data_IF_948682893185
#
_entry.id   IF_948682893185
#
_cell.length_a   1.000
_cell.length_b   1.000
_cell.length_c   1.000
_cell.angle_alpha   90.00
_cell.angle_beta   90.00
_cell.angle_gamma   90.00
#
_symmetry.space_group_name_H-M   'P 1'
#
loop_
_entity.id
_entity.type
_entity.pdbx_description
1 polymer ?
#
# COMPACT_ATOMS: atom_id res chain seq x y z
N UNK A 1 16.54 42.74 31.85
CA UNK A 1 16.70 42.72 30.00
C UNK A 1 16.02 41.33 29.94
N UNK A 2 14.52 41.40 29.63
CA UNK A 2 14.05 40.57 29.19
C UNK A 2 13.41 40.96 27.95
N UNK A 3 13.43 39.63 26.33
CA UNK A 3 13.07 40.23 25.62
C UNK A 3 14.67 39.64 24.32
N UNK A 4 15.06 38.64 23.69
CA UNK A 4 15.50 38.52 22.44
C UNK A 4 15.84 36.80 22.48
N UNK A 5 14.79 35.88 22.82
CA UNK A 5 14.86 34.71 22.43
C UNK A 5 13.44 33.97 21.75
N UNK A 6 12.96 34.40 20.47
CA UNK A 6 11.96 34.62 19.79
C UNK A 6 11.84 34.31 18.33
N UNK A 7 12.76 33.96 17.56
CA UNK A 7 12.84 33.92 16.37
C UNK A 7 13.69 32.88 15.45
N UNK A 8 13.09 32.16 15.42
CA UNK A 8 14.40 30.91 14.52
C UNK A 8 13.91 29.88 14.19
N UNK A 9 12.77 29.20 14.45
CA UNK A 9 12.12 28.40 14.04
C UNK A 9 10.89 28.07 12.83
N UNK A 10 11.23 29.10 12.12
CA UNK A 10 10.19 29.30 11.28
C UNK A 10 10.58 29.40 9.64
N UNK A 11 11.66 28.37 9.18
CA UNK A 11 12.09 28.37 7.67
C UNK A 11 13.02 27.41 7.39
N UNK A 12 12.31 25.62 7.72
CA UNK A 12 12.94 24.39 7.20
C UNK A 12 11.23 23.59 6.47
N UNK A 13 10.34 24.29 6.32
CA UNK A 13 9.30 23.62 5.58
C UNK A 13 9.08 23.52 4.33
N UNK A 14 9.77 24.00 3.44
CA UNK A 14 9.44 24.61 2.02
C UNK A 14 10.92 23.44 1.03
N UNK A 15 10.57 22.21 0.99
CA UNK A 15 10.73 21.77 -0.20
C UNK A 15 10.46 20.13 0.01
N UNK A 16 9.11 19.92 -0.93
CA UNK A 16 8.95 18.91 -1.70
C UNK A 16 8.84 19.13 -3.20
N UNK A 17 9.22 18.12 -4.00
CA UNK A 17 9.10 17.88 -5.54
C UNK A 17 10.19 18.26 -6.19
N UNK A 18 11.12 17.62 -5.93
CA UNK A 18 11.45 16.89 -7.56
C UNK A 18 12.12 15.42 -7.08
N UNK A 19 10.79 14.89 -6.96
CA UNK A 19 10.79 13.14 -7.55
C UNK A 19 10.74 13.53 -9.46
N UNK A 20 12.16 12.98 -9.62
CA UNK A 20 11.75 12.93 -11.04
C UNK A 20 11.47 11.75 -11.35
N UNK A 21 10.24 11.14 -11.56
CA UNK A 21 9.97 9.69 -12.05
C UNK A 21 10.14 10.27 -13.72
N UNK A 22 11.67 9.51 -14.00
CA UNK A 22 12.07 9.66 -15.51
C UNK A 22 11.64 8.57 -15.95
N UNK A 23 10.18 7.95 -16.74
CA UNK A 23 10.16 7.01 -17.45
C UNK A 23 11.31 7.24 -18.75
N UNK A 24 12.12 6.70 -18.85
CA UNK A 24 12.81 6.69 -20.38
C UNK A 24 12.62 6.94 -21.07
N UNK A 25 12.30 7.80 -21.99
CA UNK A 25 11.76 8.40 -23.40
C UNK A 25 12.47 7.37 -24.46
N UNK A 26 11.60 6.74 -24.58
CA UNK A 26 12.64 5.49 -25.77
C UNK A 26 11.03 5.63 -26.82
N UNK A 27 11.23 6.48 -27.99
CA UNK A 27 10.59 6.69 -28.99
C UNK A 27 11.59 7.20 -30.02
N UNK A 28 11.27 7.28 -31.43
CA UNK A 28 11.14 5.72 -32.39
C UNK A 28 12.04 5.97 -33.03
N UNK A 29 12.50 4.48 -32.84
CA UNK A 29 13.66 3.89 -33.83
C UNK A 29 12.89 3.24 -34.76
N UNK A 30 13.53 3.40 -36.14
CA UNK A 30 12.74 3.01 -37.78
C UNK A 30 13.41 1.56 -37.76
N UNK A 31 12.45 0.82 -37.94
CA UNK A 31 12.22 -0.81 -38.45
C UNK A 31 13.45 -1.70 -38.16
N UNK A 32 13.35 -2.76 -38.54
CA UNK A 32 12.60 -3.72 -39.56
C UNK A 32 12.27 -5.31 -39.42
N UNK A 33 10.96 -5.77 -39.63
CA UNK A 33 10.12 -6.66 -39.47
C UNK A 33 10.74 -7.65 -38.21
N UNK A 34 10.30 -8.86 -37.80
CA UNK A 34 9.75 -10.10 -38.41
C UNK A 34 9.00 -10.57 -37.88
N UNK A 35 7.88 -11.59 -38.17
CA UNK A 35 7.18 -13.26 -38.04
C UNK A 35 6.48 -13.01 -37.29
N UNK A 36 4.84 -12.91 -37.51
CA UNK A 36 3.91 -13.89 -37.42
C UNK A 36 4.43 -15.17 -36.96
N UNK A 37 4.75 -15.40 -35.39
CA UNK A 37 4.49 -16.75 -34.36
C UNK A 37 3.29 -17.00 -33.55
N UNK A 38 2.27 -17.50 -34.17
CA UNK A 38 1.67 -18.41 -33.31
C UNK A 38 2.06 -19.54 -32.53
N UNK A 39 2.36 -19.05 -31.17
CA UNK A 39 3.03 -19.45 -30.39
C UNK A 39 2.18 -19.89 -28.77
N UNK A 40 1.23 -21.05 -28.46
CA UNK A 40 0.42 -20.70 -27.74
C UNK A 40 0.48 -20.76 -26.33
N UNK A 41 -0.14 -20.24 -25.42
CA UNK A 41 -0.35 -20.18 -24.46
C UNK A 41 -0.24 -21.20 -23.88
N UNK A 42 0.50 -22.12 -23.31
CA UNK A 42 1.00 -24.02 -22.81
C UNK A 42 1.17 -23.49 -21.80
N UNK A 43 -0.14 -23.71 -20.43
CA UNK A 43 0.18 -24.19 -19.43
C UNK A 43 1.17 -24.95 -18.65
N UNK A 44 2.35 -24.12 -17.91
CA UNK A 44 3.24 -24.86 -17.27
C UNK A 44 2.77 -24.16 -15.63
N UNK A 45 2.54 -25.37 -15.08
CA UNK A 45 2.39 -25.56 -13.50
C UNK A 45 3.61 -24.88 -12.99
N UNK A 46 3.99 -23.55 -12.24
CA UNK A 46 4.98 -23.11 -12.26
C UNK A 46 4.61 -21.57 -11.58
N UNK A 47 4.96 -20.87 -11.02
CA UNK A 47 4.97 -19.11 -10.71
C UNK A 47 5.46 -18.04 -12.28
N UNK A 48 5.00 -18.19 -12.85
CA UNK A 48 4.85 -17.39 -13.96
C UNK A 48 6.00 -16.16 -14.12
N UNK A 49 7.47 -16.43 -14.18
CA UNK A 49 7.94 -15.33 -13.84
C UNK A 49 7.64 -14.61 -15.08
N UNK A 50 7.44 -12.87 -15.87
CA UNK A 50 7.58 -12.51 -16.54
C UNK A 50 8.80 -11.30 -16.94
N UNK A 51 9.33 -11.01 -17.71
CA UNK A 51 10.49 -10.38 -18.34
C UNK A 51 10.03 -8.52 -18.18
N UNK A 52 8.46 -8.63 -18.55
CA UNK A 52 8.53 -7.45 -18.45
C UNK A 52 6.72 -6.92 -18.26
N UNK A 53 6.08 -6.48 -18.08
CA UNK A 53 4.93 -5.87 -17.62
C UNK A 53 4.33 -5.06 -18.61
N UNK A 54 3.04 -5.07 -19.49
CA UNK A 54 2.56 -4.51 -20.33
C UNK A 54 1.85 -3.31 -19.79
N UNK A 55 2.01 -2.02 -20.20
CA UNK A 55 1.64 -0.76 -19.79
C UNK A 55 0.30 -0.99 -19.41
N UNK A 56 -0.79 -1.83 -19.52
CA UNK A 56 -2.48 -1.67 -18.86
C UNK A 56 -2.08 -2.76 -17.66
N UNK A 57 -0.80 -2.74 -16.92
CA UNK A 57 -0.31 -2.86 -15.57
C UNK A 57 -0.89 -1.87 -14.54
N UNK A 58 -1.78 -1.66 -13.05
CA UNK A 58 -1.52 -0.71 -12.47
C UNK A 58 -0.60 -1.00 -11.56
N UNK A 59 0.43 -0.09 -10.99
CA UNK A 59 1.08 -0.09 -9.66
C UNK A 59 0.25 0.05 -8.64
N UNK A 60 -0.16 -0.39 -7.65
CA UNK A 60 -0.91 -0.69 -6.27
C UNK A 60 0.20 -0.50 -4.89
N UNK A 61 -0.20 0.00 -3.94
CA UNK A 61 1.10 -0.06 -2.60
C UNK A 61 -0.02 -0.62 -1.68
N UNK A 62 0.58 -1.91 -0.99
CA UNK A 62 -0.42 -2.50 -0.18
C UNK A 62 0.53 -3.49 1.08
N UNK A 63 0.40 -2.54 1.94
CA UNK A 63 1.48 -2.75 3.18
C UNK A 63 2.46 -2.43 2.45
N UNK A 64 2.92 -1.21 2.08
CA UNK A 64 3.80 -0.78 2.13
C UNK A 64 4.70 -1.48 1.20
N UNK A 65 4.33 -2.30 0.09
CA UNK A 65 4.91 -3.21 -0.81
C UNK A 65 4.31 -2.80 -1.99
N UNK A 66 4.97 -2.80 -3.28
CA UNK A 66 4.28 -2.66 -4.60
C UNK A 66 3.79 -3.61 -5.28
N UNK A 67 2.55 -3.71 -5.82
CA UNK A 67 2.11 -4.66 -6.60
C UNK A 67 1.93 -4.52 -7.70
N UNK A 68 1.68 -4.88 -8.93
CA UNK A 68 1.01 -4.21 -10.23
C UNK A 68 0.34 -5.49 -10.34
N UNK A 69 -0.47 -4.37 -11.13
CA UNK A 69 -2.57 -5.75 -11.00
C UNK A 69 -2.59 -5.54 -12.90
N UNK A 70 -2.40 -6.77 -13.16
CA UNK A 70 -2.88 -6.82 -14.43
C UNK A 70 -4.07 -8.03 -14.99
N UNK A 71 -4.72 -8.24 -15.53
CA UNK A 71 -6.25 -8.83 -15.54
C UNK A 71 -6.77 -9.67 -13.89
N UNK A 72 -6.63 -8.80 -13.02
CA UNK A 72 -7.02 -9.91 -11.41
C UNK A 72 -5.89 -10.39 -11.25
N UNK A 73 -4.54 -10.63 -11.97
CA UNK A 73 -3.56 -11.48 -11.34
C UNK A 73 -2.41 -9.90 -10.60
N UNK A 74 -2.10 -10.44 -9.47
CA UNK A 74 -1.09 -9.20 -8.84
C UNK A 74 0.25 -10.35 -9.38
N UNK A 75 1.25 -9.09 -9.38
CA UNK A 75 2.69 -9.66 -9.72
C UNK A 75 3.27 -8.40 -8.73
N UNK A 76 4.91 -9.03 -8.07
CA UNK A 76 5.98 -8.25 -7.98
C UNK A 76 7.45 -8.23 -8.45
N UNK A 77 7.49 -7.48 -8.38
CA UNK A 77 9.02 -6.93 -9.27
C UNK A 77 10.14 -7.62 -8.32
N UNK A 78 10.90 -8.46 -8.79
CA UNK A 78 12.40 -9.29 -8.00
C UNK A 78 13.38 -8.49 -8.44
N UNK A 79 14.27 -8.48 -7.93
CA UNK A 79 15.89 -8.01 -7.95
C UNK A 79 16.63 -8.19 -9.01
N UNK A 80 16.28 -9.22 -9.82
CA UNK A 80 16.74 -9.32 -11.67
C UNK A 80 15.79 -8.65 -12.58
N UNK A 81 15.15 -7.41 -12.25
CA UNK A 81 13.66 -6.81 -13.37
C UNK A 81 12.81 -8.27 -13.35
N UNK A 82 12.68 -9.25 -12.67
CA UNK A 82 11.10 -10.00 -13.39
C UNK A 82 10.14 -9.94 -12.95
N UNK A 83 8.94 -10.25 -13.22
CA UNK A 83 7.77 -10.00 -12.20
C UNK A 83 7.46 -11.69 -12.13
N UNK A 84 6.73 -11.73 -10.96
CA UNK A 84 6.22 -13.06 -10.49
C UNK A 84 4.94 -12.81 -9.92
N UNK A 85 4.06 -13.65 -9.86
CA UNK A 85 2.27 -14.11 -10.40
C UNK A 85 2.51 -14.08 -8.79
N UNK A 86 2.06 -13.76 -8.01
CA UNK A 86 1.74 -13.90 -6.49
C UNK A 86 0.26 -14.27 -6.09
N UNK A 87 -0.02 -14.54 -4.96
CA UNK A 87 -1.60 -14.84 -4.60
C UNK A 87 -1.57 -13.18 -3.94
N UNK A 88 -3.33 -13.27 -4.23
CA UNK A 88 -3.62 -11.79 -3.60
C UNK A 88 -3.01 -11.12 -2.57
N UNK A 89 -2.74 -10.45 -2.57
CA UNK A 89 -2.13 -9.87 -1.22
C UNK A 89 -3.31 -9.39 -0.64
N UNK A 90 -3.09 -10.43 0.94
CA UNK A 90 -4.59 -10.05 1.61
C UNK A 90 -4.21 -9.04 2.51
N UNK A 91 -5.03 -7.44 2.25
CA UNK A 91 -4.67 -6.76 3.22
C UNK A 91 -5.21 -7.44 4.51
N UNK A 92 -4.01 -7.48 5.45
CA UNK A 92 -4.14 -7.84 6.49
C UNK A 92 -4.15 -6.31 7.43
N UNK A 93 -5.44 -5.54 7.58
CA UNK A 93 -5.84 -4.43 7.88
C UNK A 93 -5.58 -4.66 9.57
N UNK A 94 -4.91 -5.04 10.34
CA UNK A 94 -4.41 -5.53 11.30
C UNK A 94 -5.65 -6.96 12.01
N UNK A 95 -5.79 -7.80 11.36
CA UNK A 95 -6.65 -8.88 11.87
C UNK A 95 -6.45 -9.29 13.16
N UNK A 96 -7.54 -8.42 13.78
CA UNK A 96 -7.98 -9.46 15.36
C UNK A 96 -9.37 -7.94 15.62
N UNK A 97 -9.05 -6.63 14.99
CA UNK A 97 -9.87 -5.63 15.46
C UNK A 97 -11.03 -5.00 14.63
N UNK A 98 -11.02 -5.51 13.55
CA UNK A 98 -12.39 -5.02 12.27
C UNK A 98 -13.60 -5.64 12.66
N UNK A 99 -13.93 -6.86 13.26
CA UNK A 99 -15.02 -7.05 14.31
C UNK A 99 -15.39 -6.84 15.34
N UNK A 100 -14.52 -5.51 15.72
CA UNK A 100 -15.62 -4.59 17.19
C UNK A 100 -16.10 -3.52 16.31
N UNK A 101 -17.05 -3.25 17.37
CA UNK A 101 -18.65 -2.66 17.11
C UNK A 101 -17.72 -1.39 17.20
N UNK A 102 -17.70 -0.62 17.05
CA UNK A 102 -17.78 1.29 17.58
C UNK A 102 -19.27 1.46 17.97
N UNK A 103 -18.94 2.04 19.49
CA UNK A 103 -19.69 2.58 20.56
C UNK A 103 -19.32 3.92 20.66
N UNK A 104 -19.94 4.93 21.03
CA UNK A 104 -19.86 6.58 21.07
C UNK A 104 -20.72 6.71 21.94
N UNK A 105 -20.17 6.99 23.19
CA UNK A 105 -21.06 6.78 24.38
C UNK A 105 -20.21 8.11 25.35
N UNK A 106 -21.17 9.10 25.43
CA UNK A 106 -20.73 10.65 26.48
C UNK A 106 -19.33 11.18 25.86
N UNK A 107 -19.89 11.13 24.17
CA UNK A 107 -18.40 11.61 23.58
C UNK A 107 -17.38 11.29 23.18
N UNK A 108 -17.09 9.81 23.76
CA UNK A 108 -15.88 9.43 23.75
C UNK A 108 -15.91 7.46 22.93
N UNK A 109 -15.22 7.94 21.95
CA UNK A 109 -15.73 6.50 21.07
C UNK A 109 -14.89 4.93 21.80
N UNK A 110 -15.37 3.78 21.92
CA UNK A 110 -15.03 2.36 22.69
C UNK A 110 -15.40 1.75 21.37
N UNK A 111 -14.43 0.87 21.48
CA UNK A 111 -14.61 -0.10 20.65
C UNK A 111 -14.86 -1.63 21.21
N UNK A 112 -16.01 -2.40 20.94
CA UNK A 112 -16.62 -3.43 21.73
C UNK A 112 -16.72 -4.86 21.03
N UNK A 113 -16.08 -5.71 21.51
CA UNK A 113 -16.07 -7.23 21.35
C UNK A 113 -16.15 -8.24 22.45
N UNK A 114 -17.23 -9.09 22.28
CA UNK A 114 -17.37 -10.37 23.22
C UNK A 114 -17.57 -9.65 24.54
N UNK A 115 -18.29 -8.53 24.64
CA UNK A 115 -18.21 -7.80 26.03
C UNK A 115 -17.55 -7.31 26.80
N UNK A 116 -16.09 -7.58 26.53
CA UNK A 116 -15.17 -6.30 26.46
C UNK A 116 -15.16 -4.63 25.65
N UNK A 117 -14.47 -4.04 26.37
CA UNK A 117 -14.64 -2.62 25.93
C UNK A 117 -13.04 -2.28 25.73
N UNK A 118 -12.89 -1.38 24.51
CA UNK A 118 -11.47 -0.81 23.99
C UNK A 118 -11.47 0.16 23.68
N UNK A 119 -10.12 1.27 24.03
CA UNK A 119 -10.04 2.23 23.47
C UNK A 119 -8.76 2.35 22.39
N UNK A 120 -8.98 3.39 21.13
CA UNK A 120 -7.69 2.87 20.44
C UNK A 120 -6.87 4.61 21.01
N UNK A 121 -5.81 4.14 21.01
CA UNK A 121 -4.92 4.74 21.22
C UNK A 121 -4.04 5.69 20.20
N UNK A 122 -3.50 7.03 20.36
CA UNK A 122 -2.81 7.75 19.59
C UNK A 122 -1.50 7.06 18.25
N UNK A 123 -1.48 5.70 18.67
CA UNK A 123 -0.14 4.82 17.81
C UNK A 123 -1.31 3.92 17.21
N UNK A 124 -2.78 4.11 17.05
CA UNK A 124 -3.36 2.95 16.64
C UNK A 124 -3.46 1.39 17.59
N UNK A 125 -3.15 1.15 18.59
CA UNK A 125 -3.35 0.35 19.91
C UNK A 125 -5.24 0.16 20.35
N UNK A 126 -5.43 -1.11 20.37
CA UNK A 126 -6.79 -1.09 21.78
C UNK A 126 -6.24 -1.85 22.51
N UNK A 127 -6.86 -0.70 23.96
CA UNK A 127 -6.31 -0.85 24.93
C UNK A 127 -7.53 -1.32 25.30
N UNK A 128 -7.88 -2.58 26.38
CA UNK A 128 -8.67 -2.66 27.16
C UNK A 128 -9.48 -1.94 27.99
N UNK A 129 -10.44 -1.74 28.48
CA UNK A 129 -10.97 -0.81 29.24
C UNK A 129 -11.84 -1.60 29.94
N UNK A 130 -12.30 -0.98 31.57
CA UNK A 130 -13.27 -1.27 31.74
C UNK A 130 -15.02 -0.75 31.50
N UNK A 131 -15.96 -1.47 31.48
CA UNK A 131 -17.10 -1.14 31.09
C UNK A 131 -17.43 0.05 30.92
N UNK A 132 -17.79 0.93 30.66
CA UNK A 132 -18.29 2.48 30.91
C UNK A 132 -19.71 2.89 31.74
N UNK A 133 -19.24 3.25 32.83
CA UNK A 133 -20.38 3.47 33.85
C UNK A 133 -21.79 3.87 33.16
N UNK A 134 -23.02 3.23 33.14
CA UNK A 134 -23.98 3.82 32.88
C UNK A 134 -24.81 2.70 31.37
N UNK A 135 -23.70 1.88 30.99
CA UNK A 135 -23.94 0.77 29.75
C UNK A 135 -24.20 -0.15 30.54
#
# INVERSE_FOLDING_TARGET
>A
MKKVITTLFALSLLTPALASAHPGGWGPGPGPGWHHGDGGWHGGHGPGRLSFLPGAAAAVLIGGLTYYVLNGNYYQRQNDNTYVVVDRPVEHYRDSYDDMRALDYNGERFYVQDGHYYRRSINGEYLEVPRPPGL
#
